data_IF_254424405465
#
_entry.id   IF_254424405465
#
_cell.length_a   1.000
_cell.length_b   1.000
_cell.length_c   1.000
_cell.angle_alpha   90.00
_cell.angle_beta   90.00
_cell.angle_gamma   90.00
#
_symmetry.space_group_name_H-M   'P 1'
#
loop_
_entity.id
_entity.type
_entity.pdbx_description
1 polymer ?
#
# COMPACT_ATOMS: atom_id res chain seq x y z
N UNK A 1 6.46 -2.80 2.90
CA UNK A 1 5.88 -1.93 2.97
C UNK A 1 6.81 -1.54 4.20
N UNK A 2 7.18 0.11 4.05
CA UNK A 2 7.93 1.10 4.59
C UNK A 2 7.54 2.59 5.92
N UNK A 3 7.98 2.72 6.60
CA UNK A 3 7.19 4.18 7.21
C UNK A 3 7.96 5.64 6.55
N UNK A 4 7.42 6.60 6.19
CA UNK A 4 8.08 7.47 5.70
C UNK A 4 7.52 8.53 6.94
N UNK A 5 8.29 9.76 6.79
CA UNK A 5 8.03 10.86 7.69
C UNK A 5 8.69 12.21 6.92
N UNK A 6 8.08 13.59 7.35
CA UNK A 6 9.45 14.47 6.91
C UNK A 6 8.57 15.86 6.80
N UNK A 7 9.47 16.80 6.38
CA UNK A 7 8.36 17.93 6.31
C UNK A 7 9.73 19.11 6.64
N UNK A 8 9.42 20.73 6.46
CA UNK A 8 10.28 21.88 7.47
C UNK A 8 9.61 22.10 8.93
N UNK A 9 8.82 20.83 9.12
CA UNK A 9 8.51 21.47 10.56
C UNK A 9 9.21 20.46 11.50
N UNK A 10 9.53 19.95 11.14
CA UNK A 10 10.50 18.52 12.15
C UNK A 10 11.85 18.84 12.03
N UNK A 11 12.25 18.92 13.04
CA UNK A 11 13.81 18.66 13.78
C UNK A 11 14.30 16.94 13.98
N UNK A 12 15.37 17.01 13.81
CA UNK A 12 16.09 16.00 13.93
C UNK A 12 15.36 14.87 15.19
N UNK A 13 14.92 15.31 16.42
CA UNK A 13 14.76 14.84 17.18
C UNK A 13 12.65 14.14 16.80
N UNK A 14 12.40 15.47 16.89
CA UNK A 14 11.12 14.96 16.87
C UNK A 14 11.10 14.39 15.23
N UNK A 15 11.94 14.09 14.14
CA UNK A 15 11.52 12.90 13.12
C UNK A 15 12.10 11.72 13.72
N UNK A 16 12.99 11.27 14.39
CA UNK A 16 13.33 10.53 14.90
C UNK A 16 11.87 10.02 16.16
N UNK A 17 11.42 10.76 16.90
CA UNK A 17 10.01 10.36 17.65
C UNK A 17 8.64 9.52 16.40
N UNK A 18 8.68 10.59 15.57
CA UNK A 18 7.70 10.36 14.62
C UNK A 18 8.08 8.44 13.81
N UNK A 19 9.62 8.28 13.57
CA UNK A 19 9.48 7.04 13.05
C UNK A 19 9.84 5.74 14.27
N UNK A 20 10.06 6.24 15.70
CA UNK A 20 10.07 5.24 16.31
C UNK A 20 8.26 5.14 16.56
N UNK A 21 7.14 5.90 16.79
CA UNK A 21 5.60 5.70 16.81
C UNK A 21 4.96 5.04 15.39
N UNK A 22 5.86 5.12 14.33
CA UNK A 22 5.84 4.14 13.06
C UNK A 22 6.37 3.09 13.06
N UNK A 23 7.64 2.75 13.50
CA UNK A 23 8.48 1.70 13.78
C UNK A 23 7.91 0.16 13.35
N UNK A 24 6.58 -0.33 13.21
CA UNK A 24 6.07 -1.43 13.36
C UNK A 24 6.07 -1.37 11.41
N UNK A 25 5.94 -0.33 10.70
CA UNK A 25 6.65 -0.12 9.57
C UNK A 25 7.39 -0.86 8.80
N UNK A 26 8.48 -0.85 9.49
CA UNK A 26 9.85 -1.49 9.22
C UNK A 26 10.92 -1.27 9.98
N UNK A 27 11.77 -2.30 10.24
CA UNK A 27 12.74 -2.67 11.29
C UNK A 27 13.93 -2.80 10.94
N UNK A 28 14.48 -2.77 9.17
CA UNK A 28 15.16 -3.53 9.39
C UNK A 28 16.11 -2.23 9.15
N UNK A 29 15.96 -1.02 8.77
CA UNK A 29 16.92 0.21 8.93
C UNK A 29 15.53 1.22 9.53
N UNK A 30 16.35 2.28 10.09
CA UNK A 30 15.72 3.76 10.58
C UNK A 30 17.31 4.38 10.04
N UNK A 31 16.80 5.50 9.31
CA UNK A 31 17.90 6.82 8.80
C UNK A 31 16.91 7.94 8.62
N UNK A 32 17.77 8.96 8.65
CA UNK A 32 17.39 10.39 8.91
C UNK A 32 18.20 11.36 7.88
N UNK A 33 17.70 11.89 7.05
CA UNK A 33 18.73 13.01 6.29
C UNK A 33 17.75 14.34 6.44
N UNK A 34 18.77 15.48 6.82
CA UNK A 34 18.92 16.93 7.43
C UNK A 34 19.19 17.84 6.85
N UNK A 35 19.14 18.42 6.15
CA UNK A 35 19.73 19.99 5.54
C UNK A 35 18.96 21.24 6.38
N UNK A 36 19.10 22.82 5.81
CA UNK A 36 18.34 23.58 6.84
C UNK A 36 17.02 23.80 6.38
N UNK A 37 16.66 22.98 5.27
CA UNK A 37 15.18 23.65 5.00
C UNK A 37 14.42 22.32 4.99
N UNK A 38 14.86 21.27 5.33
CA UNK A 38 14.00 19.95 5.27
C UNK A 38 14.72 18.52 5.75
N UNK A 39 13.68 18.06 6.47
CA UNK A 39 13.94 16.87 7.48
C UNK A 39 13.51 15.57 6.76
N UNK A 40 13.91 14.54 6.22
CA UNK A 40 13.37 13.48 6.00
C UNK A 40 13.81 12.30 7.08
N UNK A 41 12.79 11.18 7.19
CA UNK A 41 13.01 10.02 7.84
C UNK A 41 12.60 8.67 7.17
N UNK A 42 12.91 7.75 7.70
CA UNK A 42 12.11 6.33 6.78
C UNK A 42 12.68 5.37 7.97
N UNK A 43 11.86 4.27 7.94
CA UNK A 43 11.74 2.89 8.78
C UNK A 43 11.87 2.21 7.34
N UNK A 44 12.78 1.13 7.40
CA UNK A 44 12.37 -0.26 6.21
C UNK A 44 12.21 -1.11 6.47
N UNK A 45 11.48 -1.56 5.71
CA UNK A 45 11.06 -2.79 5.54
C UNK A 45 12.06 -3.45 4.23
N UNK A 46 12.95 -4.20 4.09
CA UNK A 46 13.55 -4.51 2.74
C UNK A 46 12.64 -5.60 2.46
N UNK A 47 12.28 -5.48 0.65
CA UNK A 47 11.88 -6.54 -0.14
C UNK A 47 12.08 -6.89 -1.36
N UNK A 48 12.47 -5.39 -1.71
CA UNK A 48 13.41 -5.41 -3.30
C UNK A 48 14.83 -4.91 -2.99
N UNK A 49 15.88 -5.41 -3.36
CA UNK A 49 17.25 -5.32 -2.63
C UNK A 49 17.14 -4.90 -1.23
N UNK A 50 17.47 -6.35 -1.11
CA UNK A 50 18.34 -6.47 0.29
C UNK A 50 19.44 -5.34 0.71
N UNK A 51 20.22 -4.87 -0.28
CA UNK A 51 21.64 -4.13 0.37
C UNK A 51 21.33 -3.53 1.25
N UNK A 52 22.21 -2.86 1.82
CA UNK A 52 22.07 -1.28 2.26
C UNK A 52 22.31 -0.53 1.27
N UNK A 53 22.46 -0.38 0.46
CA UNK A 53 22.62 0.61 -0.50
C UNK A 53 21.31 1.23 -1.34
N UNK A 54 19.90 0.39 -1.29
CA UNK A 54 19.12 0.56 -0.77
C UNK A 54 18.40 1.59 0.13
N UNK A 55 18.69 1.63 1.39
CA UNK A 55 18.62 2.14 2.10
C UNK A 55 17.85 3.97 2.06
N UNK A 56 17.12 4.19 2.68
CA UNK A 56 16.41 5.33 2.16
C UNK A 56 16.16 6.34 3.80
N UNK A 57 16.64 8.06 3.74
CA UNK A 57 15.90 8.67 2.30
C UNK A 57 17.55 8.47 1.49
N UNK A 58 16.79 8.20 0.10
CA UNK A 58 18.11 8.05 -0.78
C UNK A 58 18.59 9.26 -1.52
N UNK A 59 19.71 9.62 -1.46
CA UNK A 59 20.41 11.18 -2.36
C UNK A 59 20.49 10.29 -3.71
N UNK A 60 20.63 11.22 -5.04
CA UNK A 60 21.03 11.23 -6.34
C UNK A 60 22.34 11.44 -6.40
N UNK A 61 23.16 10.91 -7.52
CA UNK A 61 24.43 11.01 -7.19
C UNK A 61 24.94 12.42 -7.46
N UNK A 62 24.19 13.57 -7.43
CA UNK A 62 24.51 14.66 -7.62
C UNK A 62 24.56 15.27 -6.33
N UNK A 63 23.91 15.30 -5.43
CA UNK A 63 23.48 15.54 -4.01
C UNK A 63 22.16 16.93 -4.10
N UNK A 64 21.38 16.40 -5.20
CA UNK A 64 20.32 17.61 -5.37
C UNK A 64 19.24 16.96 -5.25
N UNK A 65 18.54 15.77 -5.25
CA UNK A 65 17.39 14.70 -5.08
C UNK A 65 17.82 13.92 -4.02
N UNK A 66 16.69 14.27 -3.11
CA UNK A 66 16.53 13.08 -1.95
C UNK A 66 15.00 12.80 -2.05
N UNK A 67 14.94 10.81 -2.03
CA UNK A 67 13.36 10.66 -1.97
C UNK A 67 13.17 9.73 -0.47
N UNK A 68 11.85 9.85 -0.08
CA UNK A 68 11.52 8.79 1.35
C UNK A 68 10.78 8.61 0.28
N UNK A 69 10.64 7.17 -0.02
CA UNK A 69 9.60 6.18 -0.49
C UNK A 69 9.26 4.91 0.28
N UNK A 70 7.87 4.66 0.28
CA UNK A 70 6.84 3.41 1.03
C UNK A 70 5.80 2.87 -0.44
N UNK A 71 6.62 1.73 -0.90
CA UNK A 71 5.45 1.36 -1.84
C UNK A 71 6.56 0.07 -2.45
N UNK A 72 6.22 -0.50 -3.55
CA UNK A 72 6.92 -1.13 -4.77
C UNK A 72 6.05 -0.88 -5.93
N UNK A 73 6.89 -0.53 -7.05
CA UNK A 73 6.83 -0.21 -8.24
C UNK A 73 7.21 -1.54 -9.52
N UNK A 74 5.44 -2.02 -9.97
CA UNK A 74 5.68 -3.64 -10.73
C UNK A 74 7.02 -3.95 -11.73
N UNK A 75 7.05 -5.50 -11.95
CA UNK A 75 7.63 -5.86 -12.67
C UNK A 75 7.32 -4.79 -14.37
N UNK A 76 6.00 -4.28 -14.51
CA UNK A 76 6.32 -3.54 -15.61
C UNK A 76 6.94 -2.29 -15.74
N UNK A 77 7.61 -1.64 -14.67
CA UNK A 77 8.22 -0.74 -14.39
C UNK A 77 9.92 -0.48 -14.78
N UNK A 78 10.86 -2.28 -14.95
CA UNK A 78 11.83 -2.52 -15.08
C UNK A 78 12.27 -2.02 -16.27
N UNK A 79 10.93 -2.29 -17.68
CA UNK A 79 11.47 -1.84 -18.85
C UNK A 79 12.00 -0.06 -18.41
N UNK A 80 11.35 0.67 -17.60
CA UNK A 80 12.84 1.89 -17.47
C UNK A 80 13.81 2.45 -17.26
N UNK A 81 14.20 1.40 -16.14
CA UNK A 81 15.48 0.84 -15.62
C UNK A 81 16.19 0.80 -16.31
N UNK A 82 15.72 -0.16 -17.39
CA UNK A 82 17.11 -0.70 -18.52
C UNK A 82 17.13 0.56 -19.47
N UNK A 83 16.40 1.37 -19.58
CA UNK A 83 16.31 2.59 -20.23
C UNK A 83 17.53 3.70 -19.58
N UNK A 84 17.01 4.15 -18.01
CA UNK A 84 17.68 4.98 -17.77
C UNK A 84 19.31 4.35 -17.04
N UNK A 85 19.17 3.25 -16.52
CA UNK A 85 20.97 3.17 -16.44
C UNK A 85 21.48 3.25 -17.77
N UNK A 86 21.29 3.65 -18.53
CA UNK A 86 22.06 4.01 -20.28
C UNK A 86 22.98 5.78 -19.96
N UNK A 87 22.01 6.26 -19.10
CA UNK A 87 22.20 7.70 -18.30
C UNK A 87 22.21 8.37 -17.30
N UNK A 88 22.31 7.05 -16.45
CA UNK A 88 22.58 7.34 -14.81
C UNK A 88 23.04 6.33 -14.18
N UNK A 89 24.19 6.30 -13.22
CA UNK A 89 25.02 5.30 -12.01
C UNK A 89 24.21 5.01 -11.57
N UNK A 90 23.43 3.92 -11.69
CA UNK A 90 22.76 3.02 -10.42
C UNK A 90 23.84 2.40 -9.52
N UNK A 91 23.48 2.90 -8.50
CA UNK A 91 24.04 2.02 -7.14
C UNK A 91 23.82 0.90 -6.87
N UNK A 92 22.22 1.13 -6.99
CA UNK A 92 21.34 -0.08 -6.25
C UNK A 92 21.40 -1.40 -7.50
N UNK A 93 20.96 -2.63 -7.11
CA UNK A 93 21.13 -3.28 -7.91
C UNK A 93 19.34 -3.90 -8.65
N UNK A 94 18.64 -3.51 -8.18
CA UNK A 94 17.15 -3.71 -8.05
C UNK A 94 16.49 -2.92 -7.35
N UNK A 95 16.54 -2.14 -6.54
CA UNK A 95 15.91 -0.86 -6.13
C UNK A 95 14.95 -0.19 -6.87
N UNK A 96 13.69 -0.49 -6.63
CA UNK A 96 12.55 0.56 -7.36
C UNK A 96 12.25 2.11 -6.71
N UNK A 97 13.46 2.37 -5.49
CA UNK A 97 13.40 3.84 -4.89
C UNK A 97 14.27 4.52 -5.89
N UNK A 98 15.38 3.85 -6.06
CA UNK A 98 16.28 4.43 -6.74
C UNK A 98 15.84 5.03 -8.64
N UNK A 99 15.14 3.76 -9.01
CA UNK A 99 14.28 3.62 -9.93
C UNK A 99 13.22 4.89 -10.06
N UNK A 100 12.35 5.20 -9.04
CA UNK A 100 11.53 5.79 -9.48
C UNK A 100 12.33 7.71 -8.91
N UNK A 101 13.32 7.40 -8.80
CA UNK A 101 13.63 9.29 -8.28
C UNK A 101 14.67 9.41 -9.57
N UNK A 102 15.03 8.33 -10.66
CA UNK A 102 15.69 8.60 -12.17
C UNK A 102 14.29 8.99 -12.63
N UNK A 103 13.55 8.26 -12.81
CA UNK A 103 12.31 8.64 -13.76
C UNK A 103 11.86 9.96 -12.99
N UNK A 104 12.28 10.50 -11.78
CA UNK A 104 11.42 12.18 -11.88
C UNK A 104 12.67 13.04 -12.36
N UNK A 105 13.80 12.27 -12.23
CA UNK A 105 14.98 13.71 -12.33
C UNK A 105 14.86 13.54 -14.35
N UNK A 106 14.24 12.26 -14.60
CA UNK A 106 14.35 12.45 -16.51
C UNK A 106 13.03 13.16 -16.86
N UNK A 107 11.78 12.75 -16.04
CA UNK A 107 10.83 12.84 -16.62
C UNK A 107 9.90 14.39 -15.84
N UNK A 108 10.21 14.48 -14.78
CA UNK A 108 9.72 15.18 -14.02
C UNK A 108 8.34 15.10 -13.39
N UNK A 109 7.37 15.72 -12.87
CA UNK A 109 6.44 15.84 -12.79
C UNK A 109 5.14 14.61 -13.81
N UNK A 110 5.69 14.87 -15.44
CA UNK A 110 4.95 13.58 -16.18
C UNK A 110 5.46 12.11 -15.85
N UNK A 111 6.32 11.76 -15.17
CA UNK A 111 6.53 10.52 -14.69
C UNK A 111 5.69 9.93 -13.33
N UNK A 112 4.68 11.03 -12.80
CA UNK A 112 3.71 10.12 -12.12
C UNK A 112 2.32 9.67 -13.03
N UNK A 113 2.14 9.93 -14.17
CA UNK A 113 1.31 9.21 -14.80
C UNK A 113 1.93 8.25 -15.21
N UNK A 114 2.72 7.66 -15.38
CA UNK A 114 3.83 6.73 -15.88
C UNK A 114 4.00 5.65 -14.92
N UNK A 115 4.14 5.65 -13.75
CA UNK A 115 4.68 5.18 -12.38
C UNK A 115 3.05 3.81 -12.21
N UNK A 116 3.21 2.71 -12.23
CA UNK A 116 2.98 1.34 -12.34
C UNK A 116 3.64 0.37 -10.75
N UNK A 117 2.20 0.92 -9.63
CA UNK A 117 2.91 0.14 -8.74
C UNK A 117 1.73 0.54 -7.50
N UNK A 118 2.22 0.66 -6.18
CA UNK A 118 1.44 0.82 -5.08
C UNK A 118 2.49 1.32 -4.46
N UNK A 119 2.45 2.77 -4.27
CA UNK A 119 3.44 3.84 -3.66
C UNK A 119 2.57 5.25 -3.21
N UNK A 120 3.61 5.59 -1.66
CA UNK A 120 3.48 6.84 -1.35
C UNK A 120 4.95 6.66 -1.23
N UNK A 121 5.06 8.45 -1.51
CA UNK A 121 6.82 9.09 -1.46
C UNK A 121 6.72 10.44 -1.80
N UNK A 122 7.99 10.99 -1.15
CA UNK A 122 8.63 12.82 -1.21
C UNK A 122 9.40 12.32 -1.61
N UNK A 123 9.46 13.60 -2.53
CA UNK A 123 10.81 13.78 -3.24
C UNK A 123 11.26 15.48 -3.25
N UNK A 124 12.40 15.37 -2.44
CA UNK A 124 12.98 16.72 -2.43
C UNK A 124 14.08 17.58 -3.49
N UNK A 125 14.01 18.59 -3.70
CA UNK A 125 15.28 18.89 -4.63
C UNK A 125 15.25 20.00 -3.77
N UNK A 126 16.79 19.94 -3.45
CA UNK A 126 17.29 20.95 -2.45
C UNK A 126 17.73 22.53 -3.15
N UNK A 127 17.59 22.46 -4.47
CA UNK A 127 18.10 23.46 -5.61
C UNK A 127 16.69 24.83 -5.67
N UNK A 128 15.51 23.50 -6.15
CA UNK A 128 14.71 24.42 -6.30
C UNK A 128 13.57 24.71 -4.90
N UNK A 129 14.48 24.75 -4.30
CA UNK A 129 13.60 24.17 -2.94
C UNK A 129 12.13 24.01 -2.66
N UNK A 130 11.60 22.61 -3.38
CA UNK A 130 10.53 22.13 -3.95
C UNK A 130 10.87 20.57 -3.08
N UNK A 131 9.64 20.52 -2.46
CA UNK A 131 8.95 19.05 -2.28
C UNK A 131 7.72 18.24 -2.87
N UNK A 132 7.94 17.15 -3.52
CA UNK A 132 6.66 17.03 -4.02
C UNK A 132 6.30 15.46 -3.48
N UNK A 133 5.11 15.31 -2.92
CA UNK A 133 4.43 14.35 -2.40
C UNK A 133 3.35 13.51 -3.10
N UNK A 134 3.81 12.39 -3.73
CA UNK A 134 2.62 11.69 -4.73
C UNK A 134 1.95 10.20 -3.92
N UNK A 135 1.18 10.03 -4.27
CA UNK A 135 0.44 8.55 -3.43
C UNK A 135 -0.35 7.85 -4.81
N UNK A 136 -0.42 6.42 -4.99
CA UNK A 136 -0.72 5.26 -6.31
C UNK A 136 -2.06 6.07 -6.54
N UNK A 137 -2.74 5.18 -7.58
CA UNK A 137 -4.05 5.78 -8.19
C UNK A 137 -5.13 5.37 -7.14
N UNK A 138 -5.10 4.61 -6.45
CA UNK A 138 -6.27 4.23 -5.48
C UNK A 138 -6.12 4.87 -3.87
N UNK A 139 -4.79 4.97 -3.95
CA UNK A 139 -3.95 4.78 -2.40
C UNK A 139 -3.99 3.60 -1.38
N UNK A 140 -3.72 2.76 -2.10
CA UNK A 140 -3.14 1.39 -1.47
C UNK A 140 -2.47 2.09 0.28
N UNK A 141 -1.36 2.72 0.30
CA UNK A 141 -0.75 3.18 0.85
C UNK A 141 -1.63 4.11 1.98
N UNK A 142 -1.35 4.07 3.19
CA UNK A 142 -1.64 5.35 4.07
C UNK A 142 -0.14 6.62 3.68
N UNK A 143 -1.05 7.97 3.80
CA UNK A 143 -0.03 9.13 3.29
C UNK A 143 -0.78 10.10 4.14
N UNK A 144 -0.38 10.63 4.97
CA UNK A 144 -0.90 12.29 5.57
C UNK A 144 0.49 13.07 5.74
N UNK A 145 -0.28 14.23 5.68
CA UNK A 145 0.12 15.68 5.74
C UNK A 145 -0.90 16.51 7.07
N UNK A 146 0.32 17.57 7.13
CA UNK A 146 -0.26 18.91 8.12
C UNK A 146 0.56 19.70 7.23
N UNK A 147 -0.03 20.96 7.09
CA UNK A 147 0.28 21.93 6.53
C UNK A 147 -0.64 23.27 6.85
N UNK A 148 0.15 24.22 7.29
CA UNK A 148 -0.19 25.76 7.89
C UNK A 148 0.89 26.73 8.01
N UNK A 149 0.47 27.85 7.73
CA UNK A 149 1.22 29.04 7.82
C UNK A 149 2.67 28.89 7.35
N UNK A 150 2.47 28.16 6.10
CA UNK A 150 4.33 27.94 5.30
C UNK A 150 4.72 26.78 6.01
N UNK A 151 4.80 26.01 6.84
CA UNK A 151 4.65 24.90 7.70
C UNK A 151 4.08 23.56 7.04
N UNK A 152 5.07 22.76 6.03
CA UNK A 152 4.68 21.48 5.75
C UNK A 152 5.23 19.81 7.10
N UNK A 153 4.24 19.46 7.52
CA UNK A 153 4.70 18.09 7.72
C UNK A 153 4.05 16.50 6.93
N UNK A 154 4.67 15.62 6.95
CA UNK A 154 4.18 14.32 6.46
C UNK A 154 4.57 13.27 7.37
N UNK A 155 3.46 12.35 7.13
CA UNK A 155 3.90 10.66 7.75
C UNK A 155 2.90 9.71 7.22
N UNK A 156 3.82 8.51 7.22
CA UNK A 156 2.76 7.17 6.38
C UNK A 156 1.49 7.24 8.10
N UNK A 157 1.88 7.36 8.60
CA UNK A 157 0.50 7.53 9.52
C UNK A 157 0.25 8.37 10.57
N UNK A 158 -0.93 8.81 11.08
CA UNK A 158 -1.34 10.05 11.94
C UNK A 158 -0.28 10.15 13.31
N UNK A 159 -0.41 8.93 13.73
CA UNK A 159 0.23 9.25 14.79
C UNK A 159 2.26 9.79 14.86
N UNK A 160 2.64 9.21 13.85
CA UNK A 160 3.65 9.78 13.47
C UNK A 160 3.60 11.68 13.42
N UNK A 161 2.53 12.23 13.48
CA UNK A 161 2.64 13.35 13.25
C UNK A 161 1.92 13.90 14.74
N UNK A 162 1.34 13.02 15.17
CA UNK A 162 0.50 13.87 16.09
C UNK A 162 1.02 13.85 17.75
N UNK A 163 2.07 13.15 17.99
CA UNK A 163 2.85 12.97 19.02
C UNK A 163 3.94 14.00 19.23
N UNK A 164 4.36 13.29 18.06
CA UNK A 164 6.26 14.35 17.79
C UNK A 164 6.16 15.52 17.55
N UNK A 165 5.49 16.15 16.79
CA UNK A 165 5.00 17.71 16.41
C UNK A 165 3.46 18.56 17.42
N UNK A 166 3.14 17.75 18.31
CA UNK A 166 1.78 18.22 18.75
C UNK A 166 0.33 18.48 17.91
N UNK A 167 0.72 18.21 16.73
CA UNK A 167 -0.26 18.48 15.73
C UNK A 167 -1.39 17.83 16.31
N UNK A 168 -2.82 18.74 16.47
CA UNK A 168 -4.45 17.64 16.65
C UNK A 168 -4.74 17.39 15.23
N UNK A 169 -5.20 16.00 15.53
CA UNK A 169 -5.71 14.84 14.58
C UNK A 169 -6.63 15.54 13.27
N UNK A 170 -7.91 16.45 13.95
CA UNK A 170 -8.21 17.83 13.18
C UNK A 170 -7.96 18.21 11.97
N UNK A 171 -6.47 18.69 12.32
CA UNK A 171 -5.46 19.21 10.91
C UNK A 171 -4.92 18.55 10.66
N UNK A 172 -4.79 17.11 10.51
CA UNK A 172 -3.84 15.86 9.40
C UNK A 172 -5.21 16.14 8.48
N UNK A 173 -4.37 16.16 6.95
CA UNK A 173 -5.31 15.92 5.88
C UNK A 173 -4.38 14.26 5.41
N UNK A 174 -5.45 14.06 4.72
CA UNK A 174 -4.98 12.42 3.60
C UNK A 174 -4.30 13.26 2.29
N UNK A 175 -3.00 12.25 1.90
CA UNK A 175 -3.09 12.96 0.57
C UNK A 175 -3.52 11.98 -0.18
N UNK A 176 -4.30 12.74 -1.40
CA UNK A 176 -5.38 11.66 -2.36
C UNK A 176 -4.91 11.05 -3.07
N UNK A 177 -5.26 9.43 -3.18
CA UNK A 177 -5.20 9.14 -4.24
C UNK A 177 -4.85 9.67 -5.91
N UNK A 178 -4.42 9.13 -6.74
CA UNK A 178 -4.24 9.59 -8.28
C UNK A 178 -3.88 11.16 -7.88
N UNK A 179 -3.00 11.74 -6.73
CA UNK A 179 -2.68 12.88 -6.92
C UNK A 179 -1.20 13.22 -6.81
N UNK A 180 -0.40 14.33 -7.06
CA UNK A 180 0.53 14.66 -6.83
C UNK A 180 0.39 16.37 -5.83
N UNK A 181 1.06 16.37 -4.85
CA UNK A 181 1.25 17.70 -4.33
C UNK A 181 2.83 18.49 -4.36
N UNK A 182 2.76 20.10 -4.94
CA UNK A 182 4.09 20.00 -4.86
C UNK A 182 4.46 21.26 -4.28
N UNK A 183 5.06 21.23 -2.78
CA UNK A 183 5.40 22.80 -1.73
C UNK A 183 6.78 23.11 -2.08
N UNK A 184 6.14 24.89 -2.47
CA UNK A 184 7.36 25.48 -3.10
C UNK A 184 7.32 25.87 -0.95
N UNK A 185 8.92 26.20 -0.88
CA UNK A 185 9.09 26.56 0.59
C UNK A 185 9.62 27.90 0.26
N UNK A 186 9.97 28.61 -0.61
CA UNK A 186 9.93 29.70 -0.02
C UNK A 186 8.67 30.68 -0.43
N UNK A 187 8.10 30.26 -1.55
CA UNK A 187 6.43 30.73 -1.43
C UNK A 187 5.38 30.43 -0.39
N UNK A 188 6.03 29.25 0.26
CA UNK A 188 4.67 28.77 1.36
C UNK A 188 3.68 28.22 0.65
N UNK A 189 3.62 27.81 -0.33
CA UNK A 189 2.70 27.35 -1.21
C UNK A 189 2.40 25.63 -1.51
N UNK A 190 1.17 25.45 -1.09
CA UNK A 190 1.01 24.04 -1.81
C UNK A 190 0.05 23.59 -2.66
N UNK A 191 0.60 23.86 -4.00
CA UNK A 191 -0.40 22.76 -5.63
C UNK A 191 -0.48 21.66 -5.07
N UNK A 192 -2.00 21.22 -5.70
CA UNK A 192 -2.45 19.51 -5.89
C UNK A 192 -2.97 19.68 -6.83
N UNK A 193 -2.48 18.24 -7.86
CA UNK A 193 -2.39 18.01 -8.81
C UNK A 193 -2.80 16.63 -9.09
N UNK A 194 -4.01 16.56 -9.95
CA UNK A 194 -4.69 15.17 -10.02
C UNK A 194 -4.16 14.43 -11.58
N UNK A 195 -2.99 13.28 -11.31
CA UNK A 195 -2.21 12.85 -12.14
C UNK A 195 -3.81 11.75 -13.10
N UNK A 196 -4.35 11.19 -12.56
CA UNK A 196 -4.87 10.12 -13.14
C UNK A 196 -6.35 10.31 -12.59
N UNK A 197 -7.47 9.73 -13.99
CA UNK A 197 -8.42 9.10 -13.56
C UNK A 197 -9.26 7.80 -13.79
N UNK A 198 -10.16 6.89 -13.16
CA UNK A 198 -10.64 6.06 -13.49
C UNK A 198 -11.13 6.32 -14.58
N UNK A 199 -11.08 5.58 -15.72
CA UNK A 199 -11.65 5.68 -17.08
C UNK A 199 -13.48 5.12 -16.63
N UNK A 200 -13.91 6.25 -17.35
CA UNK A 200 -15.88 6.24 -17.16
C UNK A 200 -16.34 6.34 -18.40
N UNK A 201 -16.20 4.89 -19.46
CA UNK A 201 -16.45 4.58 -20.58
C UNK A 201 -16.96 2.92 -20.17
N UNK A 202 -17.75 2.65 -20.96
CA UNK A 202 -18.59 1.16 -21.09
C UNK A 202 -18.20 0.82 -22.67
N UNK A 203 -17.42 -0.55 -22.66
CA UNK A 203 -17.02 -1.23 -23.49
C UNK A 203 -17.99 -2.52 -23.84
N UNK A 204 -18.48 -2.51 -25.11
CA UNK A 204 -19.36 -3.30 -25.99
C UNK A 204 -18.81 -4.32 -26.47
N UNK A 205 -18.23 -5.04 -26.03
CA UNK A 205 -17.17 -6.42 -26.36
C UNK A 205 -18.44 -8.06 -26.18
N UNK A 206 -18.18 -9.07 -27.26
CA UNK A 206 -18.63 -10.43 -26.96
C UNK A 206 -18.58 -10.53 -25.16
N UNK A 207 -19.60 -11.38 -24.78
CA UNK A 207 -18.94 -12.09 -23.29
C UNK A 207 -18.23 -13.03 -23.30
N UNK A 208 -17.56 -14.12 -24.20
CA UNK A 208 -16.49 -14.53 -24.13
C UNK A 208 -15.06 -14.19 -23.87
N UNK A 209 -15.46 -12.63 -24.84
CA UNK A 209 -13.86 -12.06 -25.10
C UNK A 209 -13.69 -10.74 -23.55
N UNK A 210 -14.97 -10.81 -23.58
CA UNK A 210 -14.56 -9.87 -21.95
C UNK A 210 -14.05 -10.58 -20.33
N UNK A 211 -14.78 -11.96 -20.47
CA UNK A 211 -14.14 -13.07 -20.06
C UNK A 211 -12.85 -13.34 -20.08
N UNK A 212 -12.14 -13.30 -21.01
CA UNK A 212 -10.98 -13.56 -21.35
C UNK A 212 -9.97 -12.53 -21.06
N UNK A 213 -10.31 -11.66 -21.64
CA UNK A 213 -9.66 -9.91 -20.83
C UNK A 213 -9.17 -9.99 -19.86
N UNK A 214 -10.48 -10.59 -18.75
CA UNK A 214 -10.49 -10.57 -17.31
C UNK A 214 -9.36 -11.21 -16.92
N UNK A 215 -9.94 -12.37 -17.17
CA UNK A 215 -8.44 -13.60 -16.70
C UNK A 215 -7.28 -13.26 -16.92
N UNK A 216 -6.35 -12.70 -18.54
CA UNK A 216 -5.49 -12.55 -18.81
C UNK A 216 -4.82 -11.55 -17.90
N UNK A 217 -6.07 -10.25 -17.68
CA UNK A 217 -5.35 -9.24 -17.06
C UNK A 217 -4.96 -9.58 -15.06
N UNK A 218 -6.06 -10.28 -14.67
CA UNK A 218 -5.65 -10.49 -13.61
C UNK A 218 -4.32 -11.50 -13.96
N UNK A 219 -4.35 -12.43 -14.82
CA UNK A 219 -2.82 -13.20 -14.54
C UNK A 219 -2.21 -12.50 -14.37
N UNK A 220 -1.93 -11.09 -15.37
CA UNK A 220 -0.71 -10.13 -15.38
C UNK A 220 -0.54 -9.28 -14.36
N UNK A 221 -1.39 -9.42 -13.76
CA UNK A 221 -1.69 -8.42 -12.27
C UNK A 221 -0.63 -8.94 -11.31
N UNK A 222 -1.21 -10.26 -11.11
CA UNK A 222 -0.86 -11.35 -10.37
C UNK A 222 1.17 -11.61 -10.34
N UNK A 223 1.16 -11.72 -12.00
CA UNK A 223 3.00 -11.59 -12.62
C UNK A 223 3.39 -10.26 -12.35
N UNK A 224 3.14 -9.18 -12.35
CA UNK A 224 3.69 -7.94 -11.58
C UNK A 224 4.03 -7.65 -10.76
N UNK A 225 3.41 -8.34 -9.46
CA UNK A 225 2.74 -8.06 -8.32
C UNK A 225 3.98 -9.16 -7.74
N UNK A 226 4.66 -9.93 -8.56
CA UNK A 226 5.28 -11.01 -7.77
C UNK A 226 7.20 -10.71 -8.07
N UNK A 227 7.03 -9.58 -7.92
CA UNK A 227 8.69 -9.02 -7.75
C UNK A 227 8.47 -8.66 -6.35
N UNK A 228 9.79 -9.90 -5.85
CA UNK A 228 10.17 -9.14 -4.67
C UNK A 228 11.37 -10.73 -4.17
N UNK A 229 12.00 -10.47 -3.43
CA UNK A 229 13.60 -11.16 -2.97
C UNK A 229 13.31 -11.42 -1.73
N UNK A 230 12.34 -11.39 -1.37
CA UNK A 230 11.19 -12.20 -0.47
C UNK A 230 10.72 -13.42 -0.44
N UNK A 231 10.57 -14.38 0.20
CA UNK A 231 9.14 -15.19 0.20
C UNK A 231 8.05 -14.22 0.28
N UNK A 232 6.60 -15.06 -0.64
CA UNK A 232 5.75 -14.56 -0.45
C UNK A 232 4.97 -15.59 -0.21
N UNK A 233 3.82 -15.30 0.71
CA UNK A 233 2.19 -16.09 1.39
C UNK A 233 0.94 -15.72 0.64
N UNK A 234 0.21 -16.05 0.85
CA UNK A 234 -1.34 -15.76 0.43
C UNK A 234 -2.42 -15.58 1.62
N UNK A 235 -3.20 -15.11 1.46
CA UNK A 235 -4.76 -15.09 2.33
C UNK A 235 -5.48 -15.97 1.69
N UNK A 236 -6.09 -16.79 2.58
CA UNK A 236 -7.10 -17.53 2.04
C UNK A 236 -8.30 -18.09 2.63
N UNK A 237 -9.42 -16.95 2.56
CA UNK A 237 -10.89 -16.95 3.30
C UNK A 237 -11.75 -17.76 2.52
N UNK A 238 -11.48 -18.41 1.56
CA UNK A 238 -12.40 -19.87 0.40
C UNK A 238 -13.40 -18.96 0.12
N UNK A 239 -13.36 -17.31 -0.20
CA UNK A 239 -14.05 -16.47 -0.69
C UNK A 239 -13.41 -16.88 -2.23
N UNK A 240 -14.40 -16.48 -3.41
CA UNK A 240 -13.86 -16.81 -4.64
C UNK A 240 -12.75 -15.55 -4.92
N UNK A 241 -12.57 -14.49 -4.46
CA UNK A 241 -11.64 -14.06 -4.96
C UNK A 241 -10.08 -13.93 -4.00
N UNK A 242 -10.35 -14.41 -3.11
CA UNK A 242 -9.03 -14.93 -2.32
C UNK A 242 -8.59 -16.06 -2.87
N UNK A 243 -9.55 -16.92 -3.33
CA UNK A 243 -9.38 -18.47 -4.49
C UNK A 243 -8.58 -18.11 -5.59
N UNK A 244 -9.57 -17.09 -6.19
CA UNK A 244 -8.57 -16.66 -7.68
C UNK A 244 -6.95 -16.57 -7.49
N UNK A 245 -6.97 -15.73 -6.68
CA UNK A 245 -5.47 -15.16 -6.34
C UNK A 245 -4.30 -16.50 -5.64
N UNK A 246 -4.81 -17.17 -4.55
CA UNK A 246 -4.13 -17.96 -4.84
C UNK A 246 -3.94 -18.88 -5.81
N UNK A 247 -4.71 -19.58 -5.99
CA UNK A 247 -4.58 -20.07 -7.34
C UNK A 247 -3.53 -19.97 -8.51
N UNK A 248 -3.92 -18.72 -8.89
CA UNK A 248 -3.05 -18.11 -9.58
C UNK A 248 -1.26 -18.31 -9.34
N UNK A 249 -1.13 -17.68 -7.90
CA UNK A 249 -0.04 -17.81 -7.09
C UNK A 249 0.72 -19.68 -6.98
N UNK A 250 -0.65 -20.42 -6.72
CA UNK A 250 -0.08 -21.78 -6.76
C UNK A 250 0.72 -22.04 -8.11
N UNK A 251 0.63 -21.78 -9.19
CA UNK A 251 1.27 -21.92 -10.37
C UNK A 251 2.46 -21.51 -10.75
N UNK A 252 2.73 -20.48 -9.57
CA UNK A 252 3.63 -19.56 -10.27
C UNK A 252 5.12 -19.63 -8.94
N UNK A 253 4.44 -20.22 -7.40
CA UNK A 253 5.43 -19.57 -6.20
C UNK A 253 5.34 -21.16 -5.67
N UNK A 254 6.92 -21.55 -5.84
CA UNK A 254 7.14 -22.79 -5.28
C UNK A 254 7.15 -22.68 -3.92
N UNK A 255 6.25 -23.67 -3.31
CA UNK A 255 6.56 -23.93 -1.78
C UNK A 255 5.43 -22.43 -1.13
N UNK A 256 4.40 -22.19 -1.98
CA UNK A 256 3.15 -21.22 -1.84
C UNK A 256 2.59 -21.69 -0.06
N UNK A 257 2.59 -21.19 0.90
CA UNK A 257 1.45 -21.13 1.96
C UNK A 257 0.53 -20.02 2.29
N UNK A 258 -0.86 -20.58 2.95
CA UNK A 258 -1.53 -20.32 2.99
C UNK A 258 -1.97 -19.90 4.10
N UNK A 259 -2.64 -18.64 4.49
CA UNK A 259 -2.73 -18.13 5.90
C UNK A 259 -4.80 -17.74 6.07
N UNK A 260 -5.63 -18.31 6.67
CA UNK A 260 -6.61 -17.75 7.08
C UNK A 260 -6.98 -17.60 8.42
N UNK A 261 -7.72 -16.97 8.99
CA UNK A 261 -8.12 -16.60 10.33
C UNK A 261 -9.93 -16.66 10.52
N UNK A 262 -10.04 -17.42 11.37
CA UNK A 262 -11.57 -17.82 11.87
C UNK A 262 -11.73 -17.40 13.00
N UNK A 263 -13.24 -17.40 13.35
CA UNK A 263 -13.57 -17.02 15.01
C UNK A 263 -13.96 -18.95 15.84
N UNK A 264 -13.28 -19.83 15.14
CA UNK A 264 -13.45 -21.17 15.36
C UNK A 264 -14.59 -21.86 14.76
N UNK A 265 -14.50 -23.51 14.96
CA UNK A 265 -14.88 -24.58 13.83
C UNK A 265 -16.44 -24.59 14.63
N UNK A 266 -17.69 -24.10 13.63
CA UNK A 266 -18.91 -24.30 13.69
C UNK A 266 -18.73 -25.57 12.47
N UNK A 267 -18.57 -26.96 12.53
CA UNK A 267 -18.45 -27.66 12.07
C UNK A 267 -20.10 -28.28 11.27
N UNK A 268 -21.02 -27.73 11.07
CA UNK A 268 -22.21 -27.45 11.30
C UNK A 268 -22.74 -25.99 9.95
N UNK A 269 -21.85 -25.16 10.37
CA UNK A 269 -21.51 -24.09 9.26
C UNK A 269 -20.59 -23.93 7.92
N UNK A 270 -21.20 -24.06 6.67
CA UNK A 270 -20.08 -23.92 5.70
C UNK A 270 -19.68 -22.20 5.85
N UNK A 271 -18.52 -22.22 6.68
CA UNK A 271 -18.10 -20.84 7.03
C UNK A 271 -16.58 -20.43 6.12
N UNK A 272 -15.69 -19.46 6.32
CA UNK A 272 -14.86 -19.00 5.41
C UNK A 272 -13.92 -20.29 5.66
N UNK A 273 -13.52 -20.93 6.49
CA UNK A 273 -12.30 -22.36 7.41
C UNK A 273 -12.68 -23.35 6.60
N UNK A 274 -14.08 -23.52 6.50
CA UNK A 274 -14.58 -24.95 6.08
C UNK A 274 -14.29 -24.77 4.20
N UNK A 275 -14.46 -23.33 3.58
CA UNK A 275 -13.94 -23.39 1.89
C UNK A 275 -12.84 -23.35 1.64
N UNK A 276 -11.77 -22.60 2.65
CA UNK A 276 -10.47 -21.95 2.82
C UNK A 276 -9.46 -23.60 2.84
N UNK A 277 -10.42 -24.49 3.78
CA UNK A 277 -9.63 -26.05 3.70
C UNK A 277 -9.26 -27.13 2.19
N UNK A 278 -11.00 -26.89 1.94
CA UNK A 278 -11.10 -27.20 0.83
C UNK A 278 -10.42 -26.89 -0.56
N UNK A 279 -10.64 -25.48 -0.64
CA UNK A 279 -9.51 -24.44 -1.46
C UNK A 279 -7.95 -25.22 -1.40
N UNK A 280 -7.49 -25.33 -0.14
CA UNK A 280 -5.84 -25.50 -0.06
C UNK A 280 -5.66 -27.13 0.11
N UNK A 281 -6.33 -28.09 -0.05
CA UNK A 281 -6.19 -29.22 -0.43
C UNK A 281 -6.75 -29.54 -1.46
N UNK A 282 -7.52 -28.67 -2.87
CA UNK A 282 -7.39 -28.42 -4.08
C UNK A 282 -6.44 -28.60 -4.63
N UNK A 283 -5.49 -27.24 -4.15
CA UNK A 283 -4.20 -26.49 -4.66
C UNK A 283 -2.75 -27.49 -4.16
N UNK A 284 -3.25 -27.76 -3.26
CA UNK A 284 -2.30 -29.13 -2.27
C UNK A 284 -0.77 -27.99 -1.72
N UNK A 285 -1.70 -26.84 -1.18
CA UNK A 285 -0.80 -26.09 -0.45
C UNK A 285 -1.20 -25.91 0.91
N UNK A 286 0.22 -25.86 1.85
CA UNK A 286 -0.14 -25.69 3.16
C UNK A 286 -1.36 -24.34 3.89
N UNK A 287 -2.29 -24.79 5.06
CA UNK A 287 -3.05 -23.87 5.09
C UNK A 287 -2.84 -23.68 6.75
N UNK A 288 -2.43 -22.15 6.87
CA UNK A 288 -2.06 -22.28 8.58
C UNK A 288 -3.38 -21.41 8.94
N UNK A 289 -3.99 -22.07 10.23
CA UNK A 289 -4.90 -21.54 10.65
C UNK A 289 -4.94 -20.83 11.95
N UNK A 290 -5.38 -19.75 11.99
CA UNK A 290 -5.42 -18.44 13.24
C UNK A 290 -7.18 -19.03 13.53
N UNK A 291 -7.07 -19.04 14.79
CA UNK A 291 -8.09 -19.34 15.21
C UNK A 291 -8.03 -17.80 16.83
N UNK A 292 -9.37 -17.24 16.63
CA UNK A 292 -9.41 -16.46 17.40
C UNK A 292 -10.76 -16.39 18.02
N UNK A 293 -10.60 -16.13 19.86
CA UNK A 293 -12.04 -16.05 20.41
C UNK A 293 -12.38 -14.82 20.75
N UNK A 294 -14.04 -14.79 21.39
CA UNK A 294 -14.24 -13.21 21.97
C UNK A 294 -13.18 -12.68 22.93
N UNK A 295 -12.44 -13.16 24.02
CA UNK A 295 -11.50 -13.21 24.63
C UNK A 295 -10.34 -12.61 23.80
N UNK A 296 -10.00 -12.75 23.01
CA UNK A 296 -8.60 -12.25 22.22
C UNK A 296 -9.45 -10.95 21.70
N UNK A 297 -11.05 -11.12 21.14
CA UNK A 297 -11.39 -9.50 20.96
C UNK A 297 -11.34 -8.84 21.53
N UNK A 298 -11.54 -8.92 22.71
CA UNK A 298 -11.85 -7.91 23.74
C UNK A 298 -10.50 -7.33 24.21
N UNK A 299 -9.63 -7.95 24.45
CA UNK A 299 -8.86 -7.84 25.40
C UNK A 299 -7.51 -7.17 23.61
N UNK A 300 -7.77 -7.09 22.82
CA UNK A 300 -7.01 -6.51 21.33
C UNK A 300 -7.56 -5.14 20.60
N UNK A 301 -8.76 -4.95 21.51
CA UNK A 301 -9.61 -3.95 21.17
C UNK A 301 -8.75 -2.78 20.97
N UNK A 302 -8.25 -1.92 22.03
CA UNK A 302 -7.25 -0.69 22.09
C UNK A 302 -6.51 -0.40 21.23
N UNK A 303 -5.48 -1.52 21.14
CA UNK A 303 -4.58 -2.08 20.38
C UNK A 303 -4.76 -1.74 18.65
N UNK A 304 -6.01 -2.36 18.89
CA UNK A 304 -6.54 -2.42 16.73
C UNK A 304 -7.13 -0.91 16.38
N UNK A 305 -8.12 0.20 17.59
CA UNK A 305 -8.15 1.19 17.49
C UNK A 305 -6.82 2.14 17.27
N UNK A 306 -5.58 1.77 17.98
CA UNK A 306 -4.50 2.26 17.86
C UNK A 306 -4.04 1.92 16.63
N UNK A 307 -3.81 1.15 16.10
CA UNK A 307 -2.91 0.22 14.79
C UNK A 307 -3.98 1.19 13.54
N UNK A 308 -5.20 0.89 13.63
CA UNK A 308 -5.95 1.57 12.39
C UNK A 308 -6.06 3.26 12.52
N UNK A 309 -5.90 3.71 13.43
CA UNK A 309 -6.02 5.03 13.56
C UNK A 309 -7.85 5.72 13.75
N UNK A 310 -8.44 4.94 13.79
CA UNK A 310 -10.42 5.15 13.57
C UNK A 310 -10.61 3.94 14.80
N UNK A 311 -12.38 4.47 15.11
CA UNK A 311 -13.00 4.07 16.50
C UNK A 311 -14.13 3.48 15.54
N UNK A 312 -14.67 3.68 14.32
CA UNK A 312 -15.39 3.12 14.26
C UNK A 312 -15.82 1.70 13.71
N UNK A 313 -16.62 0.86 13.92
CA UNK A 313 -17.00 -0.72 14.12
C UNK A 313 -16.62 -0.93 12.78
N UNK A 314 -16.89 -0.45 11.49
CA UNK A 314 -16.59 -0.70 10.23
C UNK A 314 -15.19 -0.82 10.18
N UNK A 315 -14.28 -0.24 11.22
CA UNK A 315 -12.81 -0.35 10.95
C UNK A 315 -12.08 -1.25 11.71
N UNK A 316 -12.93 -1.10 12.82
CA UNK A 316 -12.28 -1.69 13.62
C UNK A 316 -12.25 -3.82 13.63
N UNK A 317 -13.52 -3.67 13.55
CA UNK A 317 -14.01 -5.17 13.53
C UNK A 317 -13.49 -6.15 12.20
N UNK A 318 -12.91 -5.79 11.47
CA UNK A 318 -12.21 -6.80 10.77
C UNK A 318 -10.94 -6.49 10.48
N UNK A 319 -10.32 -5.62 11.43
CA UNK A 319 -8.91 -5.25 11.80
C UNK A 319 -8.29 -6.25 12.81
N UNK A 320 -9.47 -6.01 13.87
CA UNK A 320 -8.80 -6.95 14.93
C UNK A 320 -8.66 -8.69 14.64
N UNK A 321 -8.79 -9.11 13.68
CA UNK A 321 -8.70 -10.44 12.91
C UNK A 321 -7.46 -10.31 12.19
N UNK A 322 -6.97 -9.19 11.75
CA UNK A 322 -6.17 -9.06 10.61
C UNK A 322 -4.42 -8.72 11.51
N UNK A 323 -5.08 -8.23 13.18
CA UNK A 323 -3.56 -8.11 13.88
C UNK A 323 -3.08 -9.56 13.98
N UNK A 324 -3.74 -11.11 14.35
CA UNK A 324 -3.15 -12.09 14.54
C UNK A 324 -2.53 -12.66 13.43
N UNK A 325 -3.26 -12.75 12.26
CA UNK A 325 -3.11 -13.22 10.96
C UNK A 325 -2.14 -12.71 10.70
N UNK A 326 -1.39 -11.10 10.62
CA UNK A 326 -0.45 -10.81 10.28
C UNK A 326 0.99 -11.41 11.39
N UNK A 327 0.61 -11.64 12.44
CA UNK A 327 1.55 -11.80 13.44
C UNK A 327 2.04 -13.36 12.73
N UNK A 328 1.37 -14.22 12.68
CA UNK A 328 1.18 -15.78 12.63
C UNK A 328 1.68 -15.53 10.52
N UNK A 329 1.62 -14.78 9.93
CA UNK A 329 2.65 -14.85 9.15
C UNK A 329 3.82 -14.75 9.33
N UNK A 330 4.59 -13.18 9.74
CA UNK A 330 5.60 -12.61 10.42
C UNK A 330 6.13 -14.24 11.02
N UNK A 331 5.66 -14.52 11.90
CA UNK A 331 6.27 -15.78 12.77
C UNK A 331 6.92 -16.98 11.73
N UNK A 332 6.24 -16.96 10.99
CA UNK A 332 6.50 -17.93 9.60
C UNK A 332 7.80 -17.30 8.46
N UNK A 333 8.41 -16.30 9.18
CA UNK A 333 9.42 -15.73 8.10
C UNK A 333 8.99 -14.88 7.35
N UNK A 334 7.38 -14.42 6.50
CA UNK A 334 7.19 -13.95 5.14
C UNK A 334 6.84 -12.41 5.84
N UNK A 335 7.46 -11.49 4.88
CA UNK A 335 7.54 -10.20 4.57
C UNK A 335 6.11 -9.22 3.61
N UNK A 336 5.45 -10.57 3.05
CA UNK A 336 4.76 -10.02 1.73
C UNK A 336 3.67 -11.27 1.91
N UNK A 337 2.30 -10.51 1.54
CA UNK A 337 1.04 -11.31 1.71
C UNK A 337 0.53 -10.92 0.26
N UNK A 338 -0.34 -11.49 -0.56
CA UNK A 338 -1.50 -11.64 -1.25
C UNK A 338 -2.69 -11.94 -0.79
N UNK A 339 -3.71 -11.08 -0.53
CA UNK A 339 -5.18 -11.07 -0.95
C UNK A 339 -5.79 -10.33 -2.09
N UNK A 340 -7.60 -10.75 -1.39
CA UNK A 340 -8.70 -10.45 -3.07
C UNK A 340 -8.84 -9.27 -2.35
N UNK A 341 -8.61 -8.45 -2.19
CA UNK A 341 -8.76 -6.89 -1.69
C UNK A 341 -8.72 -6.12 -2.98
N UNK A 342 -10.23 -5.48 -3.47
CA UNK A 342 -10.90 -4.45 -4.47
C UNK A 342 -11.53 -5.11 -5.02
N UNK A 343 -11.69 -7.17 -5.09
CA UNK A 343 -12.76 -7.54 -5.93
C UNK A 343 -13.92 -6.64 -6.28
N UNK A 344 -14.49 -6.67 -5.26
CA UNK A 344 -15.69 -6.58 -4.80
C UNK A 344 -16.35 -5.08 -5.38
N UNK A 345 -15.09 -4.23 -5.70
CA UNK A 345 -14.99 -2.86 -5.88
C UNK A 345 -14.77 -2.78 -7.41
N UNK A 346 -14.15 -3.20 -7.82
CA UNK A 346 -14.03 -3.54 -9.45
C UNK A 346 -15.08 -4.34 -9.86
N UNK A 347 -15.39 -5.06 -9.54
CA UNK A 347 -16.41 -6.41 -9.85
C UNK A 347 -17.84 -5.97 -9.35
N UNK A 348 -18.19 -4.70 -8.68
CA UNK A 348 -19.30 -4.30 -8.15
C UNK A 348 -20.10 -5.60 -7.73
N UNK A 349 -19.66 -6.28 -6.63
CA UNK A 349 -19.82 -7.42 -6.11
C UNK A 349 -20.79 -7.13 -4.77
N UNK A 350 -20.95 -5.50 -4.47
CA UNK A 350 -21.91 -5.22 -3.29
C UNK A 350 -23.26 -5.51 -3.53
N UNK A 351 -23.82 -5.96 -3.71
CA UNK A 351 -25.63 -6.77 -4.25
C UNK A 351 -26.30 -5.68 -3.20
N UNK A 352 -26.07 -5.36 -1.78
CA UNK A 352 -26.66 -4.54 -1.26
C UNK A 352 -26.62 -3.01 -0.98
N UNK A 353 -25.16 -2.32 -1.93
CA UNK A 353 -25.31 -1.25 -2.22
C UNK A 353 -25.77 -0.75 -3.31
N UNK A 354 -25.88 -1.53 -4.96
CA UNK A 354 -26.33 -1.67 -5.71
C UNK A 354 -27.64 -2.22 -5.91
N UNK A 355 -28.33 -3.02 -5.03
CA UNK A 355 -29.70 -3.45 -5.35
C UNK A 355 -30.91 -2.19 -5.31
N UNK A 356 -30.97 -0.73 -5.13
CA UNK A 356 -31.58 0.29 -5.05
C UNK A 356 -31.15 1.20 -5.83
N UNK A 357 -29.60 1.47 -6.59
CA UNK A 357 -29.30 2.03 -7.85
C UNK A 357 -29.12 1.37 -9.00
N UNK A 358 -30.05 0.11 -9.48
CA UNK A 358 -30.01 -0.32 -10.56
C UNK A 358 -30.71 -0.10 -11.96
N UNK A 359 -30.60 1.43 -12.02
CA UNK A 359 -30.76 2.57 -13.62
C UNK A 359 -29.58 2.46 -13.55
N UNK A 360 -29.00 1.76 -15.18
CA UNK A 360 -27.67 1.29 -15.94
C UNK A 360 -26.94 2.84 -15.61
N UNK A 361 -26.88 3.59 -15.89
CA UNK A 361 -25.86 4.63 -15.61
C UNK A 361 -25.47 5.92 -14.23
N UNK A 362 -26.36 5.10 -13.05
CA UNK A 362 -26.27 4.93 -11.67
C UNK A 362 -25.26 4.21 -11.06
N UNK A 363 -25.06 2.92 -12.16
CA UNK A 363 -24.31 1.88 -10.97
C UNK A 363 -22.96 1.86 -12.00
N UNK A 364 -22.73 2.96 -12.63
CA UNK A 364 -21.00 2.57 -13.78
C UNK A 364 -20.48 3.96 -12.59
N UNK A 365 -21.40 4.98 -12.59
CA UNK A 365 -20.80 6.19 -11.76
C UNK A 365 -20.61 5.59 -9.91
N UNK A 366 -21.61 4.42 -9.50
CA UNK A 366 -21.54 4.40 -7.75
C UNK A 366 -19.73 3.43 -7.74
N UNK A 367 -19.77 2.70 -8.68
CA UNK A 367 -18.39 1.54 -9.03
C UNK A 367 -17.39 2.78 -8.87
N UNK A 368 -17.59 3.54 -9.58
CA UNK A 368 -16.01 4.63 -9.48
C UNK A 368 -15.69 4.96 -8.76
N UNK A 369 -17.15 5.88 -8.03
CA UNK A 369 -17.09 6.96 -6.48
C UNK A 369 -16.64 5.54 -5.45
N UNK A 370 -17.09 4.26 -5.68
CA UNK A 370 -16.43 3.15 -4.80
C UNK A 370 -15.28 3.14 -4.96
N UNK A 371 -14.90 2.93 -5.44
CA UNK A 371 -13.20 3.21 -6.20
C UNK A 371 -12.25 3.92 -5.62
N UNK A 372 -12.59 5.23 -5.96
CA UNK A 372 -12.05 6.58 -5.57
C UNK A 372 -11.96 6.27 -3.93
N UNK A 373 -13.20 6.07 -3.41
CA UNK A 373 -12.86 5.99 -1.39
C UNK A 373 -12.53 5.16 -1.17
N UNK A 374 -12.14 4.32 -1.91
CA UNK A 374 -11.27 2.79 -1.61
C UNK A 374 -10.56 3.26 -0.10
N UNK A 375 -9.64 4.45 -0.17
CA UNK A 375 -8.49 4.34 0.59
C UNK A 375 -9.03 4.90 1.33
N UNK A 376 -10.33 5.77 2.16
CA UNK A 376 -10.68 5.66 2.77
C UNK A 376 -11.27 4.89 4.25
N UNK A 377 -11.92 3.66 3.26
CA UNK A 377 -12.41 2.35 3.82
C UNK A 377 -12.01 1.06 4.19
N UNK A 378 -11.03 0.11 3.23
CA UNK A 378 -11.07 -1.14 3.81
C UNK A 378 -9.22 -1.28 3.50
N UNK A 379 -8.45 -0.25 2.24
CA UNK A 379 -6.98 -0.55 1.96
C UNK A 379 -6.36 0.04 3.11
N UNK A 380 -6.75 1.26 3.35
CA UNK A 380 -5.60 1.78 4.36
C UNK A 380 -6.07 1.28 6.11
N UNK A 381 -7.23 0.96 6.18
CA UNK A 381 -7.45 -0.05 7.13
C UNK A 381 -6.41 -1.67 7.34
N UNK A 382 -6.87 -2.09 6.36
CA UNK A 382 -5.86 -3.37 6.20
C UNK A 382 -4.46 -3.43 6.05
N UNK A 383 -4.05 -2.10 5.40
CA UNK A 383 -2.78 -1.91 5.48
C UNK A 383 -1.94 -1.52 7.05
N UNK A 384 -2.52 -0.79 7.14
CA UNK A 384 -2.37 -0.45 8.93
C UNK A 384 -2.45 -1.60 9.76
N UNK A 385 -3.37 -2.53 9.75
CA UNK A 385 -3.63 -3.65 10.76
C UNK A 385 -2.54 -4.81 10.58
N UNK A 386 -2.38 -5.26 9.06
CA UNK A 386 -1.16 -5.90 8.79
C UNK A 386 0.45 -5.79 9.08
N UNK A 387 0.55 -4.34 8.94
CA UNK A 387 1.54 -3.74 9.42
C UNK A 387 1.87 -3.59 10.74
N UNK A 388 1.27 -3.29 11.90
CA UNK A 388 1.21 -3.20 13.18
C UNK A 388 0.72 -4.63 13.81
N UNK A 389 0.39 -5.84 13.26
CA UNK A 389 0.88 -7.04 14.21
C UNK A 389 1.57 -7.77 13.23
N UNK A 390 2.46 -7.71 12.44
CA UNK A 390 3.70 -8.36 12.05
C UNK A 390 4.44 -7.68 10.95
N UNK A 391 4.47 -6.54 10.65
CA UNK A 391 5.35 -5.83 9.78
C UNK A 391 5.10 -6.41 8.33
N UNK A 392 3.81 -6.70 8.03
CA UNK A 392 3.45 -7.32 6.49
C UNK A 392 3.17 -6.73 5.02
N UNK A 393 3.48 -6.69 4.45
CA UNK A 393 3.34 -5.76 3.07
C UNK A 393 2.18 -6.91 2.54
N UNK A 394 1.00 -6.16 2.53
CA UNK A 394 0.03 -7.04 1.87
C UNK A 394 -0.06 -6.33 -0.01
N UNK A 395 -0.37 -7.07 -1.20
CA UNK A 395 -0.55 -6.83 -2.28
C UNK A 395 -2.13 -7.15 -2.80
N UNK A 396 -2.74 -6.99 -3.39
CA UNK A 396 -3.85 -6.30 -3.80
C UNK A 396 -4.32 -6.32 -5.45
N UNK A 397 -3.45 -7.86 -6.09
CA UNK A 397 -3.82 -7.81 -7.71
C UNK A 397 -4.92 -6.93 -8.30
N UNK A 398 -6.28 -7.33 -7.33
CA UNK A 398 -7.35 -6.98 -8.29
C UNK A 398 -7.20 -5.20 -8.29
N UNK A 399 -6.18 -4.39 -7.53
CA UNK A 399 -5.82 -3.10 -7.79
C UNK A 399 -5.21 -2.72 -8.79
N UNK A 400 -5.22 -3.89 -9.78
CA UNK A 400 -3.46 -3.56 -10.91
C UNK A 400 -4.34 -2.18 -11.69
N UNK A 401 -3.67 -1.17 -12.30
CA UNK A 401 -4.27 -0.16 -12.91
C UNK A 401 -4.32 -0.68 -14.46
N UNK A 402 -4.08 -2.32 -14.89
CA UNK A 402 -4.38 -2.46 -15.95
C UNK A 402 -5.26 -3.48 -15.86
N UNK A 403 -6.19 -3.53 -15.15
CA UNK A 403 -7.56 -4.46 -14.75
C UNK A 403 -8.42 -3.59 -14.99
#
# INVERSE_FOLDING_TARGET
MCGIAGGNLFTTDTIKESLDDTKHRGYDAQLVYEDDDMVLGHNRLSIQDLSENANQPFTDSTGRYTIVYNGELWKSMLRYRNELEKKYDFITKNSDTELLLYMFVEYKEKCFEMLDGMFSFAIYDREEQKIWMGRDWVGRLPFYYFHRKGKLAFSSERKGLTKSLDVRNKHIKVVLPSHYYCFHIEDKRLEKVKYYSVPNRIVEEPKDEIVKNIREKIELAVDNELISDVPVCTILSGGIDSVIITYLLSKKVKNLEAFVVSNGIDEKKKDDLYYARKASEFMKIPLNEVIIDDEYVMSNLEDTIYAVEDHKWVQVSPAVAQLPMSKAIHEKGYKVVFGGEGSDEIFGSYGHIFAWKWKDDDYHQARIDLIEKLHEKNLVRTNKAMMYGGTVELRTPFLDKTL
#
